data_IF_163316722313
#
_entry.id   IF_163316722313
#
_cell.length_a   1.000
_cell.length_b   1.000
_cell.length_c   1.000
_cell.angle_alpha   90.00
_cell.angle_beta   90.00
_cell.angle_gamma   90.00
#
_symmetry.space_group_name_H-M   'P 1'
#
loop_
_entity.id
_entity.type
_entity.pdbx_description
1 polymer ?
#
# COMPACT_ATOMS: atom_id res chain seq x y z
N UNK A 1 -4.57 25.67 -27.98
CA UNK A 1 -3.73 24.93 -27.00
C UNK A 1 -3.22 23.82 -27.25
N UNK A 2 -2.20 23.42 -27.30
CA UNK A 2 -1.93 21.48 -27.33
C UNK A 2 -1.98 21.57 -25.79
N UNK A 3 -2.43 19.60 -25.53
CA UNK A 3 -2.56 19.32 -24.66
C UNK A 3 -1.61 18.94 -24.12
N UNK A 4 -1.29 18.71 -22.61
CA UNK A 4 -0.38 17.84 -22.13
C UNK A 4 -0.27 16.60 -21.51
N UNK A 5 0.65 15.98 -22.34
CA UNK A 5 0.68 14.54 -22.38
C UNK A 5 0.67 13.95 -21.17
N UNK A 6 -0.20 12.86 -21.04
CA UNK A 6 0.03 11.94 -19.34
C UNK A 6 0.25 10.76 -20.15
N UNK A 7 1.42 9.76 -19.11
CA UNK A 7 2.07 8.86 -19.49
C UNK A 7 2.14 7.80 -18.40
N UNK A 8 0.62 7.26 -18.66
CA UNK A 8 0.72 6.16 -17.87
C UNK A 8 1.75 5.26 -17.30
N UNK A 9 2.87 5.08 -16.27
CA UNK A 9 3.70 4.66 -15.54
C UNK A 9 3.05 3.55 -14.65
N UNK A 10 3.91 2.28 -14.81
CA UNK A 10 3.53 1.25 -13.96
C UNK A 10 4.80 0.83 -12.87
N UNK A 11 4.60 0.84 -11.70
CA UNK A 11 5.90 0.70 -10.68
C UNK A 11 5.75 -0.44 -10.14
N UNK A 12 6.37 -1.68 -10.57
CA UNK A 12 6.16 -2.51 -10.01
C UNK A 12 6.92 -3.28 -8.77
N UNK A 13 6.88 -3.37 -8.01
CA UNK A 13 7.75 -3.97 -6.51
C UNK A 13 7.30 -5.29 -6.08
N UNK A 14 6.70 -6.55 -6.56
CA UNK A 14 6.42 -7.95 -6.18
C UNK A 14 7.96 -8.26 -5.51
N UNK A 15 7.82 -9.78 -5.10
CA UNK A 15 8.94 -10.08 -5.10
C UNK A 15 9.61 -11.26 -6.13
N UNK A 16 8.81 -11.53 -6.91
CA UNK A 16 9.24 -12.07 -7.90
C UNK A 16 9.05 -10.94 -9.07
N UNK A 17 9.99 -11.43 -10.15
CA UNK A 17 9.99 -10.31 -12.29
C UNK A 17 7.98 -10.50 -12.66
N UNK A 18 8.02 -9.38 -12.70
CA UNK A 18 6.13 -9.36 -13.10
C UNK A 18 6.55 -10.20 -14.50
N UNK A 19 5.21 -11.12 -15.15
CA UNK A 19 5.11 -11.84 -15.52
C UNK A 19 4.15 -11.92 -16.42
N UNK A 20 3.13 -10.70 -16.03
CA UNK A 20 1.91 -10.32 -17.05
C UNK A 20 2.44 -9.53 -17.95
N UNK A 21 1.08 -9.42 -19.23
CA UNK A 21 1.23 -8.94 -20.37
C UNK A 21 1.23 -7.71 -20.17
N UNK A 22 1.84 -6.74 -21.48
CA UNK A 22 2.76 -5.17 -20.90
C UNK A 22 1.50 -4.53 -21.87
N UNK A 23 0.74 -4.92 -23.12
CA UNK A 23 0.04 -4.28 -23.71
C UNK A 23 -1.58 -5.58 -23.65
N UNK A 24 -2.41 -4.24 -23.88
CA UNK A 24 -3.94 -4.35 -24.17
C UNK A 24 -4.12 -5.74 -25.70
N UNK A 25 -3.23 -5.46 -26.16
CA UNK A 25 -3.31 -6.61 -27.27
C UNK A 25 -3.00 -8.61 -26.57
N UNK A 26 -2.03 -7.98 -26.01
CA UNK A 26 -1.36 -9.38 -25.33
C UNK A 26 -2.54 -9.76 -24.06
N UNK A 27 -3.05 -8.77 -23.05
CA UNK A 27 -4.28 -9.19 -22.46
C UNK A 27 -5.63 -9.33 -23.17
N UNK A 28 -6.09 -8.41 -24.36
CA UNK A 28 -7.15 -9.33 -25.01
C UNK A 28 -7.21 -9.81 -26.81
N UNK A 29 -6.64 -10.60 -26.85
CA UNK A 29 -6.72 -11.57 -27.91
C UNK A 29 -7.82 -11.28 -28.49
N UNK A 30 -7.76 -10.44 -30.26
CA UNK A 30 -8.65 -9.67 -31.21
C UNK A 30 -8.92 -10.80 -32.12
N UNK A 31 -10.12 -11.03 -32.71
CA UNK A 31 -9.74 -11.68 -33.91
C UNK A 31 -9.35 -11.38 -35.46
N UNK A 32 -9.45 -11.77 -36.40
CA UNK A 32 -8.46 -11.12 -37.37
C UNK A 32 -9.08 -10.09 -37.80
N UNK A 33 -10.47 -10.22 -38.24
CA UNK A 33 -11.72 -9.29 -38.74
C UNK A 33 -11.52 -7.95 -37.88
N UNK A 34 -11.09 -8.03 -36.63
CA UNK A 34 -11.32 -6.69 -36.18
C UNK A 34 -10.07 -6.34 -35.22
N UNK A 35 -9.18 -6.95 -36.21
CA UNK A 35 -7.71 -6.08 -35.67
C UNK A 35 -7.67 -4.62 -35.90
N UNK A 36 -8.10 -3.99 -36.27
CA UNK A 36 -7.97 -2.39 -37.34
C UNK A 36 -8.36 -1.97 -35.68
N UNK A 37 -9.92 -2.45 -35.21
CA UNK A 37 -10.43 -1.74 -33.63
C UNK A 37 -9.19 -1.83 -32.75
N UNK A 38 -7.88 -2.74 -32.69
CA UNK A 38 -7.33 -3.15 -31.65
C UNK A 38 -6.63 -1.54 -30.98
N UNK A 39 -7.25 -1.25 -29.61
CA UNK A 39 -6.58 -0.40 -29.20
C UNK A 39 -5.13 -0.79 -29.02
N UNK A 40 -3.79 0.13 -29.21
CA UNK A 40 -2.68 -0.25 -29.51
C UNK A 40 -1.50 0.61 -27.96
N UNK A 41 -2.85 -0.23 -26.81
CA UNK A 41 -1.94 0.75 -25.47
C UNK A 41 -1.16 -0.45 -24.77
N UNK A 42 -0.34 0.51 -24.47
CA UNK A 42 1.31 -0.41 -24.17
C UNK A 42 0.93 -0.10 -22.61
N UNK A 43 1.53 -0.61 -21.62
CA UNK A 43 2.67 0.01 -20.02
C UNK A 43 3.28 -0.03 -19.84
N UNK A 44 3.76 1.29 -20.21
CA UNK A 44 5.26 1.33 -19.50
C UNK A 44 5.42 0.51 -18.18
N UNK A 45 6.50 -0.28 -17.89
CA UNK A 45 6.87 -0.70 -16.91
C UNK A 45 8.17 -0.78 -16.05
N UNK A 46 8.17 -0.14 -14.72
CA UNK A 46 9.45 -0.22 -14.05
C UNK A 46 9.24 -1.32 -13.33
N UNK A 47 10.16 -2.07 -13.49
CA UNK A 47 10.15 -3.59 -12.92
C UNK A 47 10.96 -3.17 -10.99
N UNK A 48 11.05 -2.84 -10.65
CA UNK A 48 11.98 -2.72 -9.15
C UNK A 48 12.69 -4.02 -8.97
N UNK A 49 11.38 -5.18 -8.95
CA UNK A 49 12.59 -6.78 -8.54
C UNK A 49 14.08 -6.53 -9.43
N UNK A 50 13.87 -6.38 -10.85
CA UNK A 50 14.86 -6.52 -11.42
C UNK A 50 15.92 -5.80 -11.53
N UNK A 51 15.87 -4.41 -11.01
CA UNK A 51 16.77 -3.45 -11.34
C UNK A 51 18.07 -3.33 -10.30
N UNK A 52 18.90 -3.44 -10.71
CA UNK A 52 20.31 -3.33 -9.46
C UNK A 52 19.89 -1.67 -8.68
N UNK A 53 20.81 -1.88 -7.77
CA UNK A 53 20.66 -0.56 -7.06
C UNK A 53 21.28 0.57 -7.15
N UNK A 54 22.46 0.42 -8.19
CA UNK A 54 23.00 1.30 -9.18
C UNK A 54 22.08 2.12 -9.99
N UNK A 55 20.95 1.46 -10.80
CA UNK A 55 20.23 1.59 -11.19
C UNK A 55 19.31 2.38 -11.57
N UNK A 56 18.97 2.01 -9.79
CA UNK A 56 17.82 3.62 -9.22
C UNK A 56 18.50 4.70 -9.04
N UNK A 57 17.99 5.26 -10.04
CA UNK A 57 18.39 6.87 -10.40
C UNK A 57 17.40 8.15 -9.87
N UNK A 58 17.31 9.10 -10.04
CA UNK A 58 17.08 10.50 -9.07
C UNK A 58 17.24 11.12 -7.95
N UNK A 59 16.40 12.09 -7.58
CA UNK A 59 16.64 12.94 -6.01
C UNK A 59 16.69 11.87 -5.24
N UNK A 60 17.33 12.27 -4.48
CA UNK A 60 17.87 11.16 -3.25
C UNK A 60 16.27 11.08 -2.51
N UNK A 61 15.55 11.78 -2.00
CA UNK A 61 13.93 11.19 -1.75
C UNK A 61 13.73 9.82 -2.39
N UNK A 62 13.53 9.99 -4.11
CA UNK A 62 12.37 9.51 -4.88
C UNK A 62 13.71 7.83 -4.95
N UNK A 63 15.24 7.83 -5.01
CA UNK A 63 15.76 6.61 -4.74
C UNK A 63 15.62 5.94 -3.58
N UNK A 64 14.93 6.68 -2.55
CA UNK A 64 15.00 6.06 -1.40
C UNK A 64 13.70 5.52 -1.21
N UNK A 65 12.87 6.46 -1.40
CA UNK A 65 11.66 6.03 -1.75
C UNK A 65 11.17 4.52 -2.45
N UNK A 66 11.57 4.41 -3.74
CA UNK A 66 11.88 3.15 -4.67
C UNK A 66 13.12 2.07 -4.07
N UNK A 67 13.89 2.22 -3.64
CA UNK A 67 14.51 1.45 -2.74
C UNK A 67 13.77 0.75 -1.45
N UNK A 68 12.75 1.40 -0.80
CA UNK A 68 11.84 1.45 -0.11
C UNK A 68 11.17 0.14 -0.32
N UNK A 69 10.75 0.49 -1.98
CA UNK A 69 9.51 -0.46 -1.98
C UNK A 69 9.94 -1.52 -2.95
N UNK A 70 11.37 -1.43 -3.16
CA UNK A 70 11.52 -2.92 -3.64
C UNK A 70 12.09 -3.71 -2.82
N UNK A 71 12.74 -3.47 -1.89
CA UNK A 71 13.07 -4.13 -0.18
C UNK A 71 12.11 -4.09 0.40
N UNK A 72 10.47 -3.69 0.34
CA UNK A 72 9.78 -3.97 1.49
C UNK A 72 8.91 -5.25 1.48
N UNK A 73 8.95 -6.23 0.53
CA UNK A 73 8.60 -7.10 0.72
C UNK A 73 9.68 -8.55 0.93
N UNK A 74 11.04 -7.78 0.54
CA UNK A 74 12.15 -9.09 0.86
C UNK A 74 12.63 -9.24 2.62
N UNK A 75 13.00 -10.60 2.38
CA UNK A 75 13.96 -10.67 3.88
C UNK A 75 14.91 -9.79 4.05
N UNK A 76 15.20 -9.27 3.15
CA UNK A 76 16.53 -8.57 3.01
C UNK A 76 16.03 -6.92 3.70
N UNK A 77 14.92 -6.37 3.55
CA UNK A 77 14.53 -5.53 4.26
C UNK A 77 15.09 -4.90 5.64
N UNK A 78 15.11 -6.04 6.66
CA UNK A 78 15.69 -5.02 7.75
C UNK A 78 17.21 -4.91 7.61
N UNK A 79 17.69 -6.04 6.51
CA UNK A 79 19.60 -5.17 6.25
C UNK A 79 19.70 -3.47 5.46
N UNK A 80 18.53 -3.45 4.56
CA UNK A 80 18.87 -2.71 3.88
C UNK A 80 17.70 -1.64 4.50
N UNK A 81 16.64 -1.40 5.62
CA UNK A 81 16.13 -0.60 6.13
C UNK A 81 17.04 0.45 6.95
N UNK A 82 17.98 0.18 7.39
CA UNK A 82 18.67 0.86 8.14
C UNK A 82 19.62 2.02 7.61
N UNK A 83 19.85 1.58 6.10
CA UNK A 83 20.45 2.76 5.19
C UNK A 83 19.43 3.21 4.50
N UNK A 84 18.42 3.14 4.41
CA UNK A 84 17.17 3.85 3.65
C UNK A 84 16.80 4.85 4.74
N UNK A 85 16.88 4.71 6.09
CA UNK A 85 16.58 5.44 6.85
C UNK A 85 17.58 6.83 6.94
N UNK A 86 18.85 6.14 7.17
CA UNK A 86 20.15 7.47 6.43
C UNK A 86 19.95 8.28 5.84
N UNK A 87 19.74 7.52 4.55
CA UNK A 87 19.53 8.47 3.57
C UNK A 87 18.17 9.00 3.55
N UNK A 88 17.33 8.83 3.70
CA UNK A 88 16.04 10.01 4.16
C UNK A 88 15.94 11.29 4.76
N UNK A 89 16.79 10.68 6.49
CA UNK A 89 17.06 11.45 7.21
C UNK A 89 18.11 12.75 6.76
N UNK A 90 18.70 12.68 5.60
CA UNK A 90 20.28 13.54 4.88
C UNK A 90 19.00 14.26 4.01
N UNK A 91 18.17 14.27 3.51
CA UNK A 91 17.55 14.10 1.99
C UNK A 91 16.17 15.04 2.79
N UNK A 92 15.61 14.85 3.78
CA UNK A 92 14.68 15.55 4.44
C UNK A 92 14.50 16.86 5.36
N UNK A 93 14.08 18.10 5.75
CA UNK A 93 14.24 19.25 6.36
C UNK A 93 13.87 18.25 7.55
N UNK A 94 14.59 18.44 9.12
CA UNK A 94 14.39 17.75 10.46
C UNK A 94 12.76 17.44 10.39
N UNK A 95 12.14 18.96 10.22
CA UNK A 95 10.60 18.96 10.85
C UNK A 95 9.99 17.96 9.94
N UNK A 96 10.15 17.73 8.73
CA UNK A 96 9.46 16.05 8.31
C UNK A 96 10.01 14.74 8.47
N UNK A 97 10.89 14.46 9.16
CA UNK A 97 11.39 13.39 9.31
C UNK A 97 10.20 12.50 10.06
N UNK A 98 9.98 12.88 11.53
CA UNK A 98 8.67 12.51 11.69
C UNK A 98 7.68 11.30 11.10
N UNK A 99 7.21 12.41 10.14
CA UNK A 99 5.73 12.15 9.48
C UNK A 99 6.54 10.57 8.34
N UNK A 100 8.11 10.87 8.03
CA UNK A 100 8.34 9.99 7.11
C UNK A 100 8.63 8.76 7.50
N UNK A 101 8.95 8.79 8.49
CA UNK A 101 9.62 7.56 9.58
C UNK A 101 8.15 6.99 10.51
N UNK A 102 7.03 7.66 10.36
CA UNK A 102 5.55 7.36 10.83
C UNK A 102 5.03 6.38 9.26
N UNK A 103 4.78 7.07 7.65
CA UNK A 103 4.82 6.49 6.87
C UNK A 103 5.51 5.27 6.38
N UNK A 104 6.57 5.16 6.47
CA UNK A 104 7.93 3.86 6.33
C UNK A 104 7.19 2.63 7.21
N UNK A 105 6.83 3.15 8.72
CA UNK A 105 6.71 2.09 9.86
C UNK A 105 5.56 1.65 9.28
N UNK A 106 4.34 2.07 9.26
CA UNK A 106 3.23 1.82 8.58
C UNK A 106 2.99 0.77 7.51
N UNK A 107 3.83 1.57 6.49
CA UNK A 107 4.29 0.85 5.17
C UNK A 107 4.35 -1.11 5.44
N UNK A 108 5.76 -0.55 5.88
CA UNK A 108 6.28 -1.93 6.08
C UNK A 108 6.00 -2.89 7.19
N UNK A 109 5.45 -2.29 7.76
CA UNK A 109 4.64 -3.12 9.16
C UNK A 109 3.16 -3.87 8.17
N UNK A 110 2.59 -3.15 6.96
CA UNK A 110 1.44 -3.56 6.23
C UNK A 110 1.65 -4.69 4.96
N UNK A 111 3.22 -4.89 4.80
CA UNK A 111 3.62 -5.40 3.63
C UNK A 111 4.38 -6.42 3.84
N UNK A 112 5.18 -5.97 5.31
CA UNK A 112 6.10 -7.14 5.18
C UNK A 112 5.96 -8.20 6.36
N UNK A 113 5.81 -9.08 6.01
CA UNK A 113 5.30 -10.18 7.44
C UNK A 113 6.44 -10.63 8.36
N UNK A 114 7.83 -10.60 7.98
CA UNK A 114 8.86 -10.59 8.86
C UNK A 114 9.44 -10.18 10.02
N UNK A 115 9.02 -8.34 9.66
CA UNK A 115 9.02 -7.32 10.41
C UNK A 115 8.19 -7.26 11.48
N UNK A 116 8.76 -7.03 12.12
CA UNK A 116 7.55 -6.59 13.89
C UNK A 116 7.80 -5.28 14.17
N UNK A 117 6.93 -4.80 14.76
CA UNK A 117 7.25 -3.75 15.91
C UNK A 117 8.32 -3.33 16.79
N UNK A 118 9.10 -4.54 16.67
CA UNK A 118 10.55 -4.18 18.14
C UNK A 118 11.46 -4.00 17.13
N UNK A 119 11.37 -5.12 16.33
CA UNK A 119 12.54 -4.78 14.91
C UNK A 119 12.87 -3.74 14.34
N UNK A 120 11.35 -2.87 14.21
CA UNK A 120 11.82 -1.80 13.39
C UNK A 120 12.03 -0.50 14.48
N UNK A 121 11.59 -0.99 15.92
CA UNK A 121 12.59 0.14 16.67
C UNK A 121 14.04 -0.10 16.91
N UNK A 122 14.10 -1.13 17.21
CA UNK A 122 15.78 -1.42 16.55
C UNK A 122 16.42 -0.96 16.18
N UNK A 123 16.23 -1.04 14.53
CA UNK A 123 16.66 -0.33 13.77
C UNK A 123 16.45 1.33 13.14
N UNK A 124 15.30 1.44 14.08
CA UNK A 124 15.17 3.23 14.37
C UNK A 124 16.27 3.24 15.04
N UNK A 125 16.56 2.95 16.48
CA UNK A 125 17.39 3.24 17.18
C UNK A 125 18.87 3.18 17.13
N UNK A 126 19.23 2.18 15.97
CA UNK A 126 20.62 2.38 15.77
C UNK A 126 21.06 3.02 14.56
N UNK A 127 19.86 3.76 14.05
CA UNK A 127 19.89 4.67 12.85
C UNK A 127 19.96 6.38 14.04
N UNK A 128 19.49 6.46 14.79
CA UNK A 128 18.52 7.77 15.19
C UNK A 128 19.14 7.74 16.93
N UNK A 129 20.43 7.38 17.31
CA UNK A 129 20.75 6.74 18.57
C UNK A 129 19.89 8.41 19.72
N UNK A 130 20.67 9.33 18.97
CA UNK A 130 20.07 10.86 19.87
C UNK A 130 18.79 11.44 19.82
N UNK A 131 17.55 10.59 19.14
CA UNK A 131 16.53 11.06 19.18
C UNK A 131 15.51 9.99 20.14
N UNK A 132 15.94 9.00 20.40
CA UNK A 132 15.38 8.21 21.24
C UNK A 132 15.65 8.01 22.41
N UNK A 133 15.64 8.70 23.29
CA UNK A 133 15.35 8.92 24.97
C UNK A 133 14.04 8.02 24.97
N UNK A 134 13.70 7.44 26.17
CA UNK A 134 12.26 7.30 26.65
C UNK A 134 11.24 8.53 26.58
N UNK A 135 10.08 8.18 25.80
CA UNK A 135 9.17 9.76 25.83
C UNK A 135 9.62 9.68 24.35
N UNK A 136 10.53 9.36 23.67
CA UNK A 136 10.99 10.01 22.49
C UNK A 136 10.17 10.41 20.76
N UNK A 137 10.34 10.44 20.10
CA UNK A 137 9.75 10.76 18.75
C UNK A 137 9.18 9.12 17.98
N UNK A 138 10.10 7.80 18.55
CA UNK A 138 9.87 6.97 18.34
C UNK A 138 8.73 6.54 19.19
N UNK A 139 8.64 6.47 20.48
CA UNK A 139 7.83 5.89 21.20
C UNK A 139 6.62 6.41 20.80
N UNK A 140 6.42 7.86 20.69
CA UNK A 140 5.43 8.79 20.40
C UNK A 140 4.68 8.00 18.84
N UNK A 141 5.92 8.10 17.83
CA UNK A 141 5.28 7.13 16.63
C UNK A 141 4.84 6.06 16.68
N UNK A 142 5.02 5.06 17.48
CA UNK A 142 4.37 3.74 17.81
C UNK A 142 3.81 3.77 18.70
N UNK A 143 3.26 4.18 19.09
CA UNK A 143 1.98 4.63 20.26
C UNK A 143 1.12 5.23 18.73
N UNK A 144 1.15 6.14 18.46
CA UNK A 144 0.11 6.66 17.56
C UNK A 144 -0.04 6.00 16.57
N UNK A 145 0.69 5.29 16.07
CA UNK A 145 0.80 4.39 14.83
C UNK A 145 -0.36 3.09 15.35
N UNK A 146 -0.28 2.83 16.59
CA UNK A 146 -0.64 1.63 17.32
C UNK A 146 -2.54 2.31 17.23
N UNK A 147 -2.81 3.14 18.00
CA UNK A 147 -3.42 4.03 18.29
C UNK A 147 -4.48 4.12 17.07
N UNK A 148 -4.16 4.70 15.95
CA UNK A 148 -4.39 5.09 14.52
C UNK A 148 -4.74 3.53 13.58
N UNK A 149 -3.79 2.63 14.23
CA UNK A 149 -4.32 1.09 13.49
C UNK A 149 -5.80 0.46 14.23
N UNK A 150 -5.62 0.46 15.79
CA UNK A 150 -6.51 0.40 16.34
C UNK A 150 -8.25 0.62 15.93
N UNK A 151 -7.79 2.09 15.98
CA UNK A 151 -9.00 3.13 14.99
C UNK A 151 -9.26 2.31 13.83
N UNK A 152 -8.49 2.16 13.28
CA UNK A 152 -8.92 1.77 11.70
C UNK A 152 -9.60 0.62 12.06
N UNK A 153 -9.16 -0.51 12.86
CA UNK A 153 -9.16 -1.90 12.76
C UNK A 153 -10.90 -1.60 13.53
N UNK A 154 -11.33 -1.15 14.54
CA UNK A 154 -12.51 -0.53 15.01
C UNK A 154 -13.76 -0.37 13.98
N UNK A 155 -12.80 0.55 13.59
CA UNK A 155 -13.65 1.40 11.91
C UNK A 155 -14.48 0.37 10.82
N UNK A 156 -13.51 -0.56 10.80
CA UNK A 156 -13.56 -1.69 9.61
C UNK A 156 -14.35 -3.04 10.73
N UNK A 157 -14.08 -3.50 11.72
CA UNK A 157 -14.91 -4.02 12.21
C UNK A 157 -16.64 -3.86 12.44
N UNK A 158 -17.16 -2.75 12.77
CA UNK A 158 -17.90 -2.14 12.92
C UNK A 158 -18.80 -1.92 11.40
N UNK A 159 -18.34 -1.38 9.92
CA UNK A 159 -18.96 -1.24 8.67
C UNK A 159 -18.85 -3.17 8.47
N UNK A 160 -18.06 -4.13 8.50
CA UNK A 160 -18.21 -5.30 8.46
C UNK A 160 -19.48 -5.96 9.64
N UNK A 161 -19.56 -5.62 10.54
CA UNK A 161 -20.70 -5.92 11.15
C UNK A 161 -22.08 -5.93 10.91
N UNK A 162 -21.82 -4.46 10.51
CA UNK A 162 -23.36 -3.79 9.79
C UNK A 162 -23.68 -4.46 8.38
N UNK A 163 -22.32 -4.52 7.71
CA UNK A 163 -22.99 -5.07 6.66
C UNK A 163 -23.50 -6.57 6.44
N UNK A 164 -23.00 -7.50 7.62
CA UNK A 164 -23.45 -9.09 7.99
C UNK A 164 -24.98 -8.83 8.48
N UNK A 165 -24.73 -7.54 9.52
CA UNK A 165 -26.69 -7.81 10.02
C UNK A 165 -27.48 -7.60 8.90
N UNK A 166 -27.05 -6.24 7.98
CA UNK A 166 -28.03 -6.55 7.31
C UNK A 166 -28.04 -7.09 5.44
N UNK A 167 -27.33 -7.89 5.64
CA UNK A 167 -27.61 -9.08 4.65
C UNK A 167 -28.35 -10.46 5.77
N UNK A 168 -28.51 -10.24 7.24
CA UNK A 168 -29.29 -11.13 7.97
C UNK A 168 -30.55 -11.22 8.05
N UNK A 169 -30.87 -9.43 8.04
CA UNK A 169 -32.23 -8.86 7.96
C UNK A 169 -32.74 -9.11 6.62
N UNK A 170 -32.05 -8.99 5.44
CA UNK A 170 -32.17 -9.23 4.16
C UNK A 170 -32.81 -10.69 3.52
N UNK A 171 -32.22 -11.41 4.46
CA UNK A 171 -32.31 -12.84 4.13
C UNK A 171 -31.50 -13.68 3.24
N UNK A 172 -30.26 -12.68 2.97
CA UNK A 172 -29.16 -12.79 2.16
C UNK A 172 -27.88 -14.00 3.34
N UNK A 173 -27.44 -14.75 2.34
CA UNK A 173 -26.29 -15.51 3.22
C UNK A 173 -25.33 -14.26 3.82
N UNK A 174 -24.88 -13.93 4.97
CA UNK A 174 -23.81 -13.21 5.54
C UNK A 174 -22.23 -13.91 4.96
N UNK A 175 -21.78 -12.60 4.75
CA UNK A 175 -20.56 -12.48 3.91
C UNK A 175 -19.29 -13.20 4.75
N UNK A 176 -18.80 -14.14 5.20
CA UNK A 176 -17.67 -14.52 5.73
C UNK A 176 -16.72 -13.17 5.90
N UNK A 177 -16.20 -12.99 6.95
CA UNK A 177 -15.44 -12.26 8.04
C UNK A 177 -14.03 -12.24 7.13
N UNK A 178 -13.41 -13.45 6.87
CA UNK A 178 -12.30 -13.52 6.34
C UNK A 178 -12.48 -12.33 4.64
N UNK A 179 -13.58 -12.48 3.85
CA UNK A 179 -13.90 -12.22 3.06
C UNK A 179 -14.03 -10.31 3.04
N UNK A 180 -14.64 -9.91 3.77
CA UNK A 180 -15.22 -8.59 4.27
C UNK A 180 -13.83 -7.74 4.99
N UNK A 181 -12.81 -8.57 5.18
CA UNK A 181 -11.40 -7.95 6.13
C UNK A 181 -10.68 -7.75 4.68
N UNK A 182 -10.35 -8.54 4.06
CA UNK A 182 -10.12 -8.54 2.84
C UNK A 182 -10.22 -7.58 2.18
N UNK A 183 -11.13 -6.61 2.08
CA UNK A 183 -11.44 -5.71 1.19
C UNK A 183 -11.23 -4.30 1.87
N UNK A 184 -11.08 -3.14 0.93
CA UNK A 184 -11.11 -1.57 1.67
C UNK A 184 -11.97 -0.96 2.40
N UNK A 185 -11.85 -0.36 2.64
CA UNK A 185 -13.35 0.98 3.43
C UNK A 185 -14.18 1.35 3.04
N UNK A 186 -13.24 1.47 1.23
CA UNK A 186 -14.23 2.50 0.17
C UNK A 186 -15.31 1.44 -0.02
N UNK A 187 -15.01 -0.03 -0.34
CA UNK A 187 -15.57 -1.31 -0.62
C UNK A 187 -16.66 -1.64 0.24
N UNK A 188 -16.44 -1.10 1.71
CA UNK A 188 -17.16 -1.92 2.71
C UNK A 188 -18.27 -0.87 2.22
N UNK A 189 -17.85 0.32 2.68
CA UNK A 189 -18.79 1.24 2.55
C UNK A 189 -19.83 1.74 1.27
N UNK A 190 -19.71 1.24 0.03
CA UNK A 190 -20.15 1.37 -1.13
C UNK A 190 -21.41 -0.03 -0.58
N UNK A 191 -20.63 -1.03 -0.54
CA UNK A 191 -21.65 -2.11 -0.28
C UNK A 191 -22.66 -2.03 1.26
N UNK A 192 -22.20 -1.06 2.23
CA UNK A 192 -23.12 -0.90 3.19
C UNK A 192 -24.36 -0.10 2.41
N UNK A 193 -23.69 0.82 1.71
CA UNK A 193 -24.73 1.67 0.85
C UNK A 193 -26.33 1.10 0.77
N UNK A 194 -25.56 0.17 -0.82
CA UNK A 194 -25.90 -0.38 -1.75
C UNK A 194 -27.40 -1.43 -0.20
N UNK A 195 -26.69 -1.93 0.43
CA UNK A 195 -27.75 -2.92 1.76
C UNK A 195 -28.61 -2.30 2.27
N UNK A 196 -28.44 -0.79 2.79
CA UNK A 196 -29.15 0.30 3.14
C UNK A 196 -30.35 0.43 1.95
N UNK A 197 -29.63 0.73 0.91
CA UNK A 197 -30.77 1.22 -0.52
C UNK A 197 -31.92 0.04 -0.46
N UNK A 198 -31.75 -1.12 -0.37
CA UNK A 198 -32.23 -2.90 -0.38
C UNK A 198 -33.47 -2.57 0.75
N UNK A 199 -32.78 -2.25 1.99
CA UNK A 199 -33.45 -2.29 3.16
C UNK A 199 -34.69 -1.87 3.29
N UNK A 200 -34.31 -0.19 2.35
CA UNK A 200 -35.39 0.71 2.40
C UNK A 200 -36.38 0.24 1.40
N UNK A 201 -35.70 -0.15 0.38
CA UNK A 201 -37.13 -0.55 -1.33
C UNK A 201 -37.37 -1.52 -0.79
N UNK A 202 -37.52 -2.37 0.10
CA UNK A 202 -38.39 -3.37 -0.04
C UNK A 202 -39.98 -3.00 1.24
N UNK A 203 -40.92 -4.13 -0.01
CA UNK A 203 -41.78 -3.55 0.39
C UNK A 203 -42.56 -4.49 1.75
N UNK A 204 -43.33 -3.49 2.58
CA UNK A 204 -43.78 -3.65 3.99
C UNK A 204 -45.33 -4.75 3.79
#
# INVERSE_FOLDING_TARGET
>A
MPLCSIVPLVVYHGEAGWSAARSLAELIPVPEGLAEYQIGLRLPLLDLSQLSDEDIAGEPVLRTTLGLLKYSRSQHLVSKLGDLLRQIAQSLPAARLPQWIQAIGVYVMSVNKDMDSHQYKQTLKSVFPTQFEPGSLADRLLIQGREEGEQLGLKKGMLTGKIQLLQELLGDTPTPDAELQACDMETLTLRLADLQQRLRDRPT
#
